data_IF_159993786414
#
_entry.id   IF_159993786414
#
_cell.length_a   1.000
_cell.length_b   1.000
_cell.length_c   1.000
_cell.angle_alpha   90.00
_cell.angle_beta   90.00
_cell.angle_gamma   90.00
#
_symmetry.space_group_name_H-M   'P 1'
#
loop_
_entity.id
_entity.type
_entity.pdbx_description
1 polymer ?
#
# COMPACT_ATOMS: atom_id res chain seq x y z
N UNK A 1 -22.44 5.70 -25.78
CA UNK A 1 -23.13 7.09 -25.05
C UNK A 1 -21.85 8.05 -25.25
N UNK A 2 -21.70 9.23 -25.27
CA UNK A 2 -21.05 10.21 -25.15
C UNK A 2 -19.85 10.57 -24.17
N UNK A 3 -18.87 11.21 -24.73
CA UNK A 3 -17.90 11.27 -23.58
C UNK A 3 -18.33 12.96 -22.57
N UNK A 4 -19.47 13.14 -22.54
CA UNK A 4 -20.31 14.35 -21.90
C UNK A 4 -20.97 13.70 -20.76
N UNK A 5 -20.96 12.27 -21.08
CA UNK A 5 -21.82 11.82 -19.69
C UNK A 5 -20.66 11.01 -19.11
N UNK A 6 -20.08 10.78 -18.91
CA UNK A 6 -18.85 10.79 -18.45
C UNK A 6 -18.69 11.75 -17.39
N UNK A 7 -18.08 12.63 -17.88
CA UNK A 7 -18.16 13.86 -17.03
C UNK A 7 -19.30 14.03 -15.85
N UNK A 8 -20.45 13.92 -15.84
CA UNK A 8 -21.09 13.38 -14.81
C UNK A 8 -20.10 12.51 -13.48
N UNK A 9 -19.56 11.86 -13.86
CA UNK A 9 -19.01 10.51 -12.75
C UNK A 9 -17.67 11.65 -12.64
N UNK A 10 -16.82 13.04 -12.75
CA UNK A 10 -16.18 13.76 -12.45
C UNK A 10 -15.85 14.08 -10.76
N UNK A 11 -17.22 13.89 -10.46
CA UNK A 11 -16.52 13.99 -8.61
C UNK A 11 -15.92 12.81 -7.97
N UNK A 12 -16.14 11.87 -8.87
CA UNK A 12 -16.23 10.12 -8.21
C UNK A 12 -14.48 10.15 -7.89
N UNK A 13 -13.91 10.04 -7.07
CA UNK A 13 -12.74 9.45 -6.68
C UNK A 13 -12.10 8.36 -7.17
N UNK A 14 -12.83 7.58 -7.14
CA UNK A 14 -13.17 5.69 -7.85
C UNK A 14 -14.70 5.77 -8.59
N UNK A 15 -14.64 5.33 -9.74
CA UNK A 15 -15.90 4.82 -10.37
C UNK A 15 -15.63 3.22 -10.44
N UNK A 16 -16.76 2.62 -9.88
CA UNK A 16 -17.17 1.06 -9.94
C UNK A 16 -18.12 0.78 -11.42
N UNK A 17 -18.56 -0.47 -12.05
CA UNK A 17 -18.82 -0.80 -12.88
C UNK A 17 -20.68 -0.41 -12.42
N UNK A 18 -21.19 -0.70 -11.77
CA UNK A 18 -22.02 -0.36 -11.04
C UNK A 18 -22.87 0.89 -11.19
N UNK A 19 -21.86 1.92 -10.85
CA UNK A 19 -21.79 3.53 -11.07
C UNK A 19 -21.80 3.96 -12.60
N UNK A 20 -21.07 2.94 -13.50
CA UNK A 20 -21.12 3.08 -15.39
C UNK A 20 -22.48 2.33 -15.56
N UNK A 21 -23.14 1.48 -14.91
CA UNK A 21 -24.27 1.17 -15.45
C UNK A 21 -25.43 2.23 -15.24
N UNK A 22 -25.47 2.60 -14.44
CA UNK A 22 -26.28 3.68 -13.92
C UNK A 22 -26.64 4.62 -15.57
N UNK A 23 -25.40 4.85 -15.93
CA UNK A 23 -24.98 5.59 -17.30
C UNK A 23 -25.70 4.85 -18.83
N UNK A 24 -25.70 3.46 -18.30
CA UNK A 24 -26.11 2.31 -19.68
C UNK A 24 -26.41 1.65 -19.07
N UNK A 25 -27.85 0.68 -19.07
CA UNK A 25 -28.26 -0.29 -18.95
C UNK A 25 -27.99 -1.46 -19.44
N UNK A 26 -27.45 -1.50 -20.68
CA UNK A 26 -27.66 -2.64 -21.98
C UNK A 26 -26.07 -2.83 -21.22
N UNK A 27 -25.85 -4.31 -20.86
CA UNK A 27 -24.31 -4.38 -20.25
C UNK A 27 -23.82 -4.99 -21.67
N UNK A 28 -23.89 -4.92 -22.40
CA UNK A 28 -23.35 -5.42 -24.19
C UNK A 28 -22.72 -4.23 -24.18
N UNK A 29 -23.34 -3.18 -24.32
CA UNK A 29 -23.28 -1.65 -24.87
C UNK A 29 -22.10 -1.18 -23.81
N UNK A 30 -22.54 -0.97 -22.65
CA UNK A 30 -21.48 -0.77 -21.08
C UNK A 30 -20.20 -1.30 -21.73
N UNK A 31 -20.08 -2.52 -21.72
CA UNK A 31 -18.87 -3.10 -21.99
C UNK A 31 -18.16 -2.63 -23.45
N UNK A 32 -18.36 -1.94 -23.80
CA UNK A 32 -18.00 -1.84 -25.67
C UNK A 32 -17.60 -0.42 -24.98
N UNK A 33 -18.58 -0.04 -24.49
CA UNK A 33 -18.53 1.48 -24.40
C UNK A 33 -16.99 1.62 -22.82
N UNK A 34 -16.53 1.43 -22.40
CA UNK A 34 -16.01 0.68 -20.99
C UNK A 34 -14.36 0.37 -21.85
N UNK A 35 -14.44 -0.76 -22.78
CA UNK A 35 -12.98 -0.99 -23.77
C UNK A 35 -12.55 0.35 -24.46
N UNK A 36 -13.48 1.17 -25.34
CA UNK A 36 -13.82 2.27 -25.58
C UNK A 36 -12.65 3.37 -25.73
N UNK A 37 -13.49 3.86 -23.86
CA UNK A 37 -12.73 4.85 -23.07
C UNK A 37 -11.49 4.61 -22.34
N UNK A 38 -11.13 3.28 -22.34
CA UNK A 38 -10.05 2.75 -21.70
C UNK A 38 -8.86 2.78 -23.29
N UNK A 39 -9.15 2.45 -24.04
CA UNK A 39 -8.50 2.75 -25.31
C UNK A 39 -7.51 3.71 -25.28
N UNK A 40 -9.08 4.75 -25.57
CA UNK A 40 -8.91 6.55 -25.58
C UNK A 40 -7.90 7.22 -24.68
N UNK A 41 -7.38 6.16 -23.44
CA UNK A 41 -7.20 6.84 -21.76
C UNK A 41 -8.45 7.51 -21.16
N UNK A 42 -9.01 8.04 -21.43
CA UNK A 42 -10.57 8.82 -20.64
C UNK A 42 -10.62 8.28 -19.63
N UNK A 43 -10.63 6.89 -19.28
CA UNK A 43 -11.40 5.43 -18.27
C UNK A 43 -9.44 4.75 -18.06
N UNK A 44 -9.27 5.17 -17.11
CA UNK A 44 -7.91 4.09 -16.40
C UNK A 44 -8.49 3.36 -15.41
N UNK A 45 -8.42 1.79 -16.37
CA UNK A 45 -8.46 0.31 -15.30
C UNK A 45 -7.74 0.57 -14.09
N UNK A 46 -8.15 0.28 -12.64
CA UNK A 46 -7.27 0.17 -11.76
C UNK A 46 -7.26 -1.19 -11.17
N UNK A 47 -8.13 -1.94 -11.19
CA UNK A 47 -8.72 -3.39 -11.37
C UNK A 47 -10.07 -3.67 -11.56
N UNK A 48 -10.36 -5.15 -12.13
CA UNK A 48 -11.50 -5.36 -12.30
C UNK A 48 -12.66 -5.14 -11.78
N UNK A 49 -13.57 -4.24 -12.93
CA UNK A 49 -14.79 -3.79 -12.08
C UNK A 49 -14.45 -2.37 -11.23
N UNK A 50 -13.45 -2.32 -11.47
CA UNK A 50 -13.16 -0.40 -10.99
C UNK A 50 -12.48 0.45 -11.64
N UNK A 51 -12.42 1.46 -11.42
CA UNK A 51 -12.28 2.47 -12.70
C UNK A 51 -11.56 4.11 -12.09
N UNK A 52 -10.55 4.43 -12.81
CA UNK A 52 -10.75 6.25 -12.44
C UNK A 52 -10.97 6.54 -14.25
N UNK A 53 -11.52 8.40 -13.85
CA UNK A 53 -11.08 9.57 -15.58
C UNK A 53 -9.85 9.91 -15.39
N UNK A 54 -9.70 9.85 -16.53
CA UNK A 54 -8.41 10.80 -16.20
C UNK A 54 -8.40 11.93 -15.85
N UNK A 55 -9.24 12.86 -16.08
CA UNK A 55 -9.87 13.88 -16.00
C UNK A 55 -10.02 14.13 -13.95
N UNK A 56 -10.22 13.24 -13.28
CA UNK A 56 -10.30 12.95 -11.96
C UNK A 56 -8.85 12.82 -11.65
N UNK A 57 -8.06 12.16 -12.06
CA UNK A 57 -6.13 11.93 -11.99
C UNK A 57 -5.62 13.52 -11.52
N UNK A 58 -5.54 13.85 -13.30
CA UNK A 58 -4.68 15.16 -13.76
C UNK A 58 -5.36 16.42 -12.86
N UNK A 59 -6.42 16.54 -12.08
CA UNK A 59 -7.15 17.76 -11.79
C UNK A 59 -6.55 17.11 -9.75
N UNK A 60 -5.69 16.61 -9.67
CA UNK A 60 -5.27 16.15 -8.14
C UNK A 60 -4.18 16.60 -8.19
N UNK A 61 -4.12 17.75 -7.29
CA UNK A 61 -2.97 18.55 -6.62
C UNK A 61 -2.14 18.10 -6.19
N UNK A 62 -2.33 16.69 -5.00
CA UNK A 62 -1.71 15.95 -4.65
C UNK A 62 -1.92 14.44 -5.05
N UNK A 63 -0.86 14.17 -6.46
CA UNK A 63 -1.28 12.88 -7.16
C UNK A 63 -0.43 11.87 -6.27
N UNK A 64 0.07 11.94 -5.22
CA UNK A 64 0.95 10.88 -4.53
C UNK A 64 -0.07 10.16 -3.25
N UNK A 65 -0.79 11.53 -3.10
CA UNK A 65 -2.04 11.60 -1.67
C UNK A 65 -3.16 10.57 -2.52
N UNK A 66 -3.27 11.10 -3.28
CA UNK A 66 -4.16 10.36 -4.39
C UNK A 66 -4.11 8.68 -5.00
N UNK A 67 -2.63 8.41 -5.19
CA UNK A 67 -2.42 6.92 -5.22
C UNK A 67 -2.21 6.14 -3.62
N UNK A 68 -1.74 6.56 -2.72
CA UNK A 68 -2.01 6.32 -1.24
C UNK A 68 -3.93 5.51 -1.13
N UNK A 69 -4.27 6.58 -1.55
CA UNK A 69 -5.96 6.45 -1.37
C UNK A 69 -6.25 5.60 -2.27
N UNK A 70 -5.65 5.31 -3.75
CA UNK A 70 -6.28 4.49 -4.43
C UNK A 70 -6.03 2.78 -3.79
N UNK A 71 -4.58 3.02 -3.34
CA UNK A 71 -3.67 1.42 -2.87
C UNK A 71 -4.78 1.10 -1.60
N UNK A 72 -5.17 2.24 -0.63
CA UNK A 72 -6.35 1.30 0.36
C UNK A 72 -7.75 0.84 -0.50
N UNK A 73 -8.00 1.49 -1.29
CA UNK A 73 -9.55 1.12 -2.03
C UNK A 73 -9.41 -0.03 -3.06
N UNK A 74 -8.28 -0.20 -3.70
CA UNK A 74 -7.68 -1.40 -4.59
C UNK A 74 -7.80 -2.76 -3.57
N UNK A 75 -7.40 -3.28 -2.10
CA UNK A 75 -7.40 -4.23 -1.82
C UNK A 75 -7.53 -4.33 -0.16
N UNK A 76 -9.13 -4.47 0.12
CA UNK A 76 -9.25 -4.47 1.68
C UNK A 76 -9.66 -5.74 2.17
N UNK A 77 -9.15 -5.39 3.60
CA UNK A 77 -8.34 -4.51 4.26
C UNK A 77 -7.20 -4.37 4.25
N UNK A 78 -6.73 -3.29 4.11
CA UNK A 78 -5.37 -2.79 4.03
C UNK A 78 -4.74 -1.35 4.52
N UNK A 79 -3.65 -1.44 4.88
CA UNK A 79 -3.27 -0.19 5.24
C UNK A 79 -1.88 -0.56 4.60
N UNK A 80 -0.88 0.84 4.28
CA UNK A 80 0.27 1.33 3.94
C UNK A 80 1.42 0.70 4.55
N UNK A 81 2.46 0.11 4.15
CA UNK A 81 3.30 -0.02 5.34
C UNK A 81 4.84 -1.08 4.15
N UNK A 82 5.84 -1.37 4.97
CA UNK A 82 7.21 -1.95 4.91
C UNK A 82 7.73 -0.81 3.65
N UNK A 83 8.43 -0.98 2.45
CA UNK A 83 9.47 -0.50 1.70
C UNK A 83 8.76 1.06 1.44
N UNK A 84 7.47 1.05 0.64
CA UNK A 84 6.62 3.00 0.65
C UNK A 84 6.73 3.65 1.60
N UNK A 85 6.16 2.80 3.03
CA UNK A 85 6.47 4.33 4.04
C UNK A 85 7.85 4.10 4.47
N UNK A 86 8.64 3.06 4.53
CA UNK A 86 10.35 3.14 5.18
C UNK A 86 10.90 4.32 4.43
N UNK A 87 10.43 4.58 2.60
CA UNK A 87 11.56 5.21 2.48
C UNK A 87 10.38 7.03 2.78
N UNK A 88 9.02 7.09 2.88
CA UNK A 88 8.64 8.33 3.49
C UNK A 88 9.56 9.09 4.70
N UNK A 89 9.54 7.64 5.28
CA UNK A 89 10.79 8.05 6.69
C UNK A 89 12.35 8.13 6.64
N UNK A 90 12.71 8.43 5.21
CA UNK A 90 14.26 8.12 4.94
C UNK A 90 14.77 6.92 5.73
N UNK A 91 14.29 5.89 5.84
CA UNK A 91 14.73 4.65 6.50
C UNK A 91 15.44 3.71 5.42
N UNK A 92 15.16 3.92 4.08
CA UNK A 92 15.74 3.14 3.23
C UNK A 92 16.57 3.94 2.24
N UNK A 93 17.94 3.54 1.78
CA UNK A 93 18.53 4.76 0.96
C UNK A 93 18.06 4.40 -0.39
N UNK A 94 17.64 3.38 -0.62
CA UNK A 94 17.07 2.72 -2.07
C UNK A 94 15.51 3.32 -2.47
N UNK A 95 15.67 3.83 -3.97
CA UNK A 95 14.30 4.80 -4.60
C UNK A 95 13.16 3.44 -4.43
N UNK A 96 11.93 3.69 -3.98
CA UNK A 96 10.86 2.48 -3.84
C UNK A 96 10.09 2.67 -5.08
N UNK A 97 9.82 1.94 -5.76
CA UNK A 97 9.06 1.55 -6.86
C UNK A 97 7.74 1.41 -6.64
N UNK A 98 6.53 1.57 -6.38
CA UNK A 98 5.35 1.04 -6.26
C UNK A 98 5.16 1.45 -5.36
N UNK A 99 3.50 1.16 -4.52
CA UNK A 99 3.29 1.16 -2.92
C UNK A 99 2.61 0.07 -2.58
N UNK A 100 3.88 -0.21 -1.81
CA UNK A 100 3.55 -2.01 -0.67
C UNK A 100 2.44 -1.67 0.45
N UNK A 101 1.53 -2.35 1.03
CA UNK A 101 0.49 -2.24 1.74
C UNK A 101 0.34 -3.44 2.42
N UNK A 102 0.03 -3.96 3.58
CA UNK A 102 0.27 -5.25 4.69
C UNK A 102 -1.51 -5.15 4.91
N UNK A 103 -1.84 -6.12 4.48
CA UNK A 103 -3.50 -7.03 4.70
C UNK A 103 -3.63 -8.18 5.00
N UNK A 104 -4.53 -8.66 6.09
CA UNK A 104 -5.20 -9.96 6.71
C UNK A 104 -5.21 -10.99 5.33
N UNK A 105 -5.96 -10.61 3.96
CA UNK A 105 -5.77 -11.20 3.30
C UNK A 105 -4.94 -12.18 2.49
N UNK A 106 -5.11 -12.85 1.45
CA UNK A 106 -3.64 -13.44 0.77
C UNK A 106 -3.27 -12.41 0.00
N UNK A 107 -1.47 -12.80 -0.15
CA UNK A 107 -1.16 -11.49 -0.64
C UNK A 107 -0.95 -11.54 -2.34
N UNK A 108 -1.34 -10.57 -2.65
CA UNK A 108 -1.57 -9.84 -4.15
C UNK A 108 -1.19 -8.80 -4.89
N UNK A 109 -0.31 -8.57 -6.50
CA UNK A 109 -0.14 -7.52 -6.79
C UNK A 109 -0.89 -7.24 -7.82
N UNK A 110 -1.11 -6.13 -7.81
CA UNK A 110 -1.98 -5.47 -9.14
C UNK A 110 -0.96 -4.37 -9.83
N UNK A 111 -1.04 -4.56 -11.46
CA UNK A 111 -0.11 -3.75 -11.56
C UNK A 111 -1.13 -2.72 -13.44
N UNK A 112 -0.79 -1.46 -13.32
CA UNK A 112 -2.05 -0.72 -13.83
C UNK A 112 -1.03 0.42 -14.50
N UNK A 113 -1.28 1.62 -15.36
CA UNK A 113 -0.70 3.26 -15.71
C UNK A 113 -0.57 3.88 -14.31
N UNK A 114 -0.88 3.20 -12.98
CA UNK A 114 -0.10 4.16 -12.46
C UNK A 114 1.00 3.57 -11.49
N UNK A 115 1.59 2.53 -11.92
CA UNK A 115 2.08 1.23 -11.17
C UNK A 115 1.95 0.66 -10.63
N UNK A 116 2.91 -0.04 -10.19
CA UNK A 116 2.62 -1.11 -9.23
C UNK A 116 1.98 -1.07 -7.46
N UNK A 117 1.31 -1.74 -7.51
CA UNK A 117 0.65 -1.65 -5.79
C UNK A 117 0.33 -3.53 -5.40
N UNK A 118 1.49 -3.61 -4.51
CA UNK A 118 1.45 -4.96 -3.60
C UNK A 118 1.00 -5.26 -2.52
N UNK A 119 0.46 -6.06 -2.01
CA UNK A 119 -0.25 -6.12 -0.56
C UNK A 119 0.38 -7.55 -0.08
N UNK A 120 0.98 -7.54 0.80
CA UNK A 120 1.76 -8.20 1.48
C UNK A 120 0.35 -9.09 2.89
N UNK A 121 0.70 -10.19 2.98
CA UNK A 121 -0.06 -11.41 3.61
C UNK A 121 0.45 -10.92 5.26
N UNK A 122 -0.14 -10.41 6.27
CA UNK A 122 0.20 -10.48 7.89
C UNK A 122 -0.88 -11.29 8.26
N UNK A 123 -0.84 -12.12 9.69
CA UNK A 123 -0.92 -12.27 10.84
C UNK A 123 -2.42 -11.23 11.18
N UNK A 124 -3.60 -11.64 11.49
CA UNK A 124 -4.74 -10.94 11.87
C UNK A 124 -4.34 -10.18 13.25
N UNK A 125 -3.54 -11.06 14.26
CA UNK A 125 -3.04 -10.37 15.48
C UNK A 125 -1.96 -9.14 15.20
N UNK A 126 -1.48 -9.52 14.00
CA UNK A 126 -0.37 -8.21 13.67
C UNK A 126 -0.97 -6.83 12.95
N UNK A 127 -2.05 -6.96 12.38
CA UNK A 127 -3.10 -6.16 11.96
C UNK A 127 -3.41 -4.90 12.47
N UNK A 128 -2.39 -4.25 13.05
CA UNK A 128 -2.66 -3.10 14.21
C UNK A 128 -1.30 -1.89 14.09
N UNK A 129 -1.68 -1.20 14.91
CA UNK A 129 -0.84 0.40 15.38
C UNK A 129 -0.61 0.87 13.79
N UNK A 130 -1.87 1.08 13.12
CA UNK A 130 -1.48 1.87 11.46
C UNK A 130 -2.06 3.31 12.52
N UNK A 131 -2.35 4.20 11.33
CA UNK A 131 -2.48 5.72 11.55
C UNK A 131 -4.01 6.15 10.22
N UNK A 132 -4.73 6.83 10.69
CA UNK A 132 -5.53 7.19 9.82
C UNK A 132 -5.24 8.87 9.09
N UNK A 133 -4.36 9.03 7.91
CA UNK A 133 -4.31 10.22 7.29
C UNK A 133 -5.52 10.69 6.18
N UNK A 134 -5.87 12.17 6.57
CA UNK A 134 -6.86 12.46 5.40
C UNK A 134 -6.38 12.57 3.95
N UNK A 135 -7.36 11.73 3.44
CA UNK A 135 -7.18 12.22 1.96
C UNK A 135 -8.78 13.14 1.13
N UNK A 136 -8.95 14.32 1.30
CA UNK A 136 -9.95 14.93 1.04
C UNK A 136 -11.04 14.90 2.46
N UNK A 137 -11.91 14.06 1.67
CA UNK A 137 -13.37 13.18 3.00
C UNK A 137 -12.90 11.57 3.35
N UNK A 138 -11.81 11.35 2.72
CA UNK A 138 -11.46 9.96 2.90
C UNK A 138 -10.45 9.52 3.77
N UNK A 139 -10.48 8.45 4.24
CA UNK A 139 -9.20 8.23 4.63
C UNK A 139 -8.37 7.05 4.10
N UNK A 140 -7.25 7.23 4.58
CA UNK A 140 -5.93 6.83 4.33
C UNK A 140 -5.19 5.98 5.63
N UNK A 141 -5.30 4.93 5.70
CA UNK A 141 -4.73 3.73 6.89
C UNK A 141 -3.17 3.37 6.24
N UNK A 142 -2.33 4.21 7.30
CA UNK A 142 -0.86 4.17 6.96
C UNK A 142 0.09 3.86 8.29
N UNK A 143 0.95 2.75 8.18
CA UNK A 143 1.60 2.19 9.44
C UNK A 143 2.46 3.46 9.84
N UNK A 144 2.51 3.23 11.20
CA UNK A 144 3.26 4.17 12.38
C UNK A 144 4.97 3.65 11.44
N UNK A 145 5.85 4.33 11.87
CA UNK A 145 6.83 4.58 11.73
C UNK A 145 7.50 3.12 11.90
N UNK A 146 7.71 2.90 13.46
CA UNK A 146 7.85 1.74 13.58
C UNK A 146 7.49 0.74 13.95
N UNK A 147 5.92 0.42 13.04
CA UNK A 147 5.11 -0.45 12.48
C UNK A 147 5.76 -1.03 11.21
N UNK A 148 6.01 -0.02 10.13
CA UNK A 148 6.27 -0.30 8.88
C UNK A 148 7.10 -0.81 9.23
N UNK A 149 8.67 -0.63 9.90
CA UNK A 149 9.91 -0.82 10.26
C UNK A 149 9.63 -2.82 10.22
N UNK A 150 8.80 -3.10 11.49
CA UNK A 150 8.32 -4.37 12.28
C UNK A 150 7.68 -5.25 10.96
N UNK A 151 6.52 -5.05 9.91
CA UNK A 151 6.26 -5.66 8.88
C UNK A 151 7.47 -5.71 7.90
N UNK A 152 8.29 -4.68 7.35
CA UNK A 152 8.85 -5.09 6.71
C UNK A 152 10.04 -6.58 7.46
N UNK A 153 10.44 -6.05 8.31
CA UNK A 153 11.27 -7.65 8.92
C UNK A 153 10.76 -8.63 9.10
N UNK A 154 9.40 -8.67 9.38
CA UNK A 154 8.56 -9.83 9.57
C UNK A 154 8.00 -10.62 8.50
N UNK A 155 8.10 -9.93 7.31
CA UNK A 155 8.07 -10.55 5.98
C UNK A 155 8.92 -10.75 5.32
N UNK A 156 9.90 -10.35 5.54
CA UNK A 156 11.14 -10.25 5.09
C UNK A 156 12.01 -11.80 5.91
N UNK A 157 11.90 -11.96 7.09
CA UNK A 157 12.98 -13.00 7.61
C UNK A 157 11.63 -13.99 8.21
N UNK A 158 10.16 -13.94 7.67
CA UNK A 158 9.24 -15.37 8.16
C UNK A 158 9.54 -16.39 7.84
N UNK A 159 10.17 -16.50 6.40
CA UNK A 159 10.82 -17.76 5.56
C UNK A 159 12.42 -17.81 5.62
N UNK A 160 12.99 -17.11 6.13
CA UNK A 160 14.68 -17.15 5.73
C UNK A 160 15.10 -17.83 7.00
N UNK A 161 15.81 -18.49 6.64
CA UNK A 161 16.77 -19.77 7.42
C UNK A 161 17.94 -19.67 7.94
N UNK A 162 18.71 -18.04 7.31
CA UNK A 162 19.72 -17.69 7.78
C UNK A 162 19.64 -16.35 9.16
N UNK A 163 19.65 -15.90 10.44
CA UNK A 163 19.98 -14.97 10.97
C UNK A 163 21.40 -14.71 11.20
N UNK A 164 22.41 -13.59 10.78
CA UNK A 164 23.53 -12.76 10.77
C UNK A 164 23.86 -11.51 10.35
N UNK A 165 24.69 -11.34 11.43
CA UNK A 165 24.96 -9.49 11.65
C UNK A 165 25.18 -9.14 10.30
N UNK A 166 25.72 -9.71 8.89
CA UNK A 166 25.69 -9.58 7.60
C UNK A 166 24.20 -9.38 6.81
N UNK A 167 23.78 -10.07 6.99
CA UNK A 167 21.81 -9.94 6.83
C UNK A 167 21.52 -9.22 7.06
N UNK A 168 21.49 -8.31 8.55
CA UNK A 168 21.05 -7.34 8.70
C UNK A 168 21.52 -5.92 7.87
N UNK A 169 23.17 -5.87 8.12
CA UNK A 169 23.38 -5.04 7.19
C UNK A 169 23.42 -4.38 6.20
N UNK A 170 22.94 -5.99 5.23
CA UNK A 170 22.18 -5.61 3.75
C UNK A 170 20.98 -5.50 3.46
N UNK A 171 20.14 -5.00 4.72
CA UNK A 171 18.69 -4.57 4.37
C UNK A 171 18.83 -3.30 3.91
N UNK A 172 20.39 -2.47 4.70
CA UNK A 172 20.34 -0.87 4.13
C UNK A 172 19.69 0.17 4.82
N UNK A 173 19.17 -0.26 6.05
CA UNK A 173 18.27 0.29 6.73
C UNK A 173 18.78 1.70 7.70
N UNK A 174 18.43 2.84 7.28
CA UNK A 174 19.00 4.11 7.54
C UNK A 174 18.50 4.18 9.35
N UNK A 175 18.84 3.39 10.25
CA UNK A 175 18.74 2.88 11.88
C UNK A 175 18.70 4.46 12.55
N UNK A 176 19.49 5.26 12.07
CA UNK A 176 19.69 6.93 13.01
C UNK A 176 18.55 7.16 13.07
N UNK A 177 17.45 7.09 11.49
CA UNK A 177 16.16 7.58 11.38
C UNK A 177 15.07 6.87 12.32
N UNK A 178 15.33 5.96 12.82
CA UNK A 178 14.43 4.97 14.07
C UNK A 178 15.15 5.34 15.22
N UNK A 179 14.15 6.47 16.34
CA UNK A 179 14.73 6.10 17.92
C UNK A 179 14.24 5.16 18.71
N UNK A 180 15.35 5.18 19.64
CA UNK A 180 15.76 3.97 20.68
C UNK A 180 14.02 3.86 21.47
N UNK A 181 13.25 4.91 21.08
CA UNK A 181 11.84 4.63 21.86
C UNK A 181 10.55 3.61 20.99
N UNK A 182 11.06 4.25 19.23
CA UNK A 182 10.23 3.66 18.26
C UNK A 182 10.90 2.15 18.13
N UNK A 183 12.08 1.87 18.22
CA UNK A 183 12.79 0.78 18.11
C UNK A 183 12.22 -0.29 19.26
N UNK A 184 11.92 0.31 20.48
CA UNK A 184 11.41 -0.57 21.76
C UNK A 184 10.10 -1.36 21.51
N UNK A 185 9.28 -0.68 20.34
CA UNK A 185 7.86 -1.02 20.24
C UNK A 185 7.61 -2.24 19.19
N UNK A 186 8.87 -2.56 18.23
CA UNK A 186 9.53 -3.89 17.55
C UNK A 186 9.56 -4.81 18.23
N UNK A 187 10.29 -4.62 19.51
CA UNK A 187 9.96 -5.94 20.73
C UNK A 187 8.68 -6.50 21.33
N UNK A 188 7.77 -5.18 21.42
CA UNK A 188 6.35 -5.45 21.53
C UNK A 188 5.37 -6.66 20.53
N UNK A 189 6.05 -6.08 19.00
CA UNK A 189 5.47 -6.92 17.77
C UNK A 189 6.26 -8.30 17.79
N UNK A 190 7.12 -8.16 17.59
CA UNK A 190 7.66 -9.34 18.55
C UNK A 190 6.59 -10.58 19.14
N UNK A 191 6.98 -10.30 20.38
CA UNK A 191 5.81 -10.60 21.31
C UNK A 191 4.51 -11.46 20.90
N UNK A 192 3.88 -10.19 20.05
CA UNK A 192 2.27 -10.71 19.56
C UNK A 192 2.79 -11.66 17.88
N UNK A 193 3.77 -11.51 17.43
CA UNK A 193 4.36 -12.87 16.43
C UNK A 193 4.13 -13.98 17.29
N UNK A 194 4.48 -14.12 17.80
CA UNK A 194 5.25 -15.36 18.63
C UNK A 194 5.99 -16.06 17.36
N UNK A 195 6.70 -15.42 17.01
CA UNK A 195 7.72 -16.05 16.14
C UNK A 195 9.36 -16.09 16.09
N UNK A 196 9.55 -16.74 16.82
CA UNK A 196 10.99 -16.76 17.67
C UNK A 196 12.64 -16.00 16.75
N UNK A 197 12.49 -16.26 15.55
CA UNK A 197 12.92 -15.54 14.28
C UNK A 197 12.80 -13.96 14.39
N UNK A 198 11.56 -13.45 14.52
CA UNK A 198 11.33 -12.15 14.45
C UNK A 198 11.84 -11.38 15.70
N UNK A 199 12.15 -12.10 16.74
CA UNK A 199 12.63 -12.15 17.81
C UNK A 199 14.22 -12.36 18.19
N UNK A 200 14.30 -13.09 17.51
CA UNK A 200 16.24 -12.78 17.17
C UNK A 200 16.38 -11.85 16.47
N UNK A 201 15.97 -11.55 15.03
CA UNK A 201 16.10 -10.87 14.35
C UNK A 201 16.62 -9.28 14.99
N UNK A 202 15.48 -9.01 15.44
CA UNK A 202 14.83 -7.80 16.67
C UNK A 202 16.07 -7.36 18.11
N UNK A 203 16.51 -9.03 17.80
CA UNK A 203 17.88 -8.55 19.33
C UNK A 203 19.53 -8.36 18.70
N UNK A 204 19.06 -8.89 17.62
CA UNK A 204 20.28 -8.98 17.13
C UNK A 204 20.44 -6.99 16.56
N UNK A 205 19.47 -6.94 15.98
CA UNK A 205 19.58 -5.27 15.19
C UNK A 205 19.57 -4.41 16.87
N UNK A 206 19.09 -4.81 17.98
CA UNK A 206 19.49 -3.77 19.16
C UNK A 206 20.85 -4.46 19.65
N UNK A 207 21.33 -5.24 19.62
CA UNK A 207 23.12 -5.48 19.39
C UNK A 207 23.98 -4.59 18.73
N UNK A 208 23.36 -4.26 17.27
CA UNK A 208 24.42 -3.93 16.61
C UNK A 208 24.25 -2.24 16.93
N UNK A 209 22.97 -1.65 16.68
CA UNK A 209 22.78 -0.52 16.08
C UNK A 209 22.13 0.47 17.71
N UNK A 210 21.91 -0.69 18.65
CA UNK A 210 20.93 0.04 19.86
C UNK A 210 21.81 -0.06 21.41
N UNK A 211 22.74 -0.72 21.26
CA UNK A 211 22.96 -1.17 22.58
C UNK A 211 23.87 -0.07 23.73
#
# INVERSE_FOLDING_TARGET
MKKLELNKLNNFLIITKESLSQLEKNDNTLNANIKYWIKKGDLIRIKKGRYILRSTFDRQDNKEAYLEYLANKIYQPSYLSCEYVLSKYNLLTEAVFGITSVTTKKTKTFKNNFGTFTYYSISPSLFLDYETKKFKDADILIAKKEKAVFDFLYLRFFREKLINEKIIEELRINWENLSKKEFNKLKRYGKISKNKKIIEVINLIKKIYYA
#
